data_IF_653539988466
#
_entry.id   IF_653539988466
#
_cell.length_a   1.000
_cell.length_b   1.000
_cell.length_c   1.000
_cell.angle_alpha   90.00
_cell.angle_beta   90.00
_cell.angle_gamma   90.00
#
_symmetry.space_group_name_H-M   'P 1'
#
loop_
_entity.id
_entity.type
_entity.pdbx_description
1 polymer ?
#
# COMPACT_ATOMS: atom_id res chain seq x y z
N UNK A 1 -30.89 -0.90 -3.23
CA UNK A 1 -30.21 -2.33 -3.32
C UNK A 1 -28.57 -2.04 -3.08
N UNK A 2 -28.10 -1.18 -2.39
CA UNK A 2 -26.43 -0.87 -2.39
C UNK A 2 -26.01 -1.93 -1.53
N UNK A 3 -26.30 -2.02 -0.43
CA UNK A 3 -26.05 -2.75 0.71
C UNK A 3 -24.59 -4.21 0.50
N UNK A 4 -24.76 -4.87 -0.67
CA UNK A 4 -24.00 -5.72 -0.82
C UNK A 4 -22.30 -5.07 -1.44
N UNK A 5 -22.49 -4.52 -2.30
CA UNK A 5 -20.86 -3.69 -2.65
C UNK A 5 -20.29 -2.58 -1.56
N UNK A 6 -21.31 -1.87 -0.78
CA UNK A 6 -20.91 -1.42 0.33
C UNK A 6 -20.20 -2.23 1.44
N UNK A 7 -20.85 -3.25 1.38
CA UNK A 7 -20.29 -4.17 2.87
C UNK A 7 -19.16 -4.82 1.79
N UNK A 8 -18.92 -5.28 0.89
CA UNK A 8 -17.76 -6.00 -0.08
C UNK A 8 -16.81 -5.43 0.16
N UNK A 9 -16.86 -3.65 0.09
CA UNK A 9 -15.57 -2.56 0.31
C UNK A 9 -15.35 -2.54 1.90
N UNK A 10 -16.14 -2.51 2.20
CA UNK A 10 -15.80 -2.34 4.00
C UNK A 10 -15.10 -3.87 4.38
N UNK A 11 -15.21 -5.12 4.24
CA UNK A 11 -14.67 -6.10 3.96
C UNK A 11 -13.35 -6.10 3.54
N UNK A 12 -13.26 -5.91 2.20
CA UNK A 12 -11.78 -5.25 1.38
C UNK A 12 -10.60 -4.68 2.44
N UNK A 13 -11.47 -3.65 2.59
CA UNK A 13 -10.91 -2.47 3.54
C UNK A 13 -10.24 -2.95 5.27
N UNK A 14 -11.23 -3.68 5.32
CA UNK A 14 -10.58 -3.91 7.22
C UNK A 14 -9.63 -5.30 6.97
N UNK A 15 -9.89 -6.12 5.65
CA UNK A 15 -8.45 -7.40 5.34
C UNK A 15 -7.06 -6.31 5.20
N UNK A 16 -7.15 -5.17 4.59
CA UNK A 16 -5.90 -4.34 4.52
C UNK A 16 -5.65 -3.74 5.91
N UNK A 17 -6.56 -2.95 6.55
CA UNK A 17 -6.24 -2.70 7.97
C UNK A 17 -5.40 -3.56 8.62
N UNK A 18 -5.92 -5.24 8.79
CA UNK A 18 -5.26 -6.16 9.48
C UNK A 18 -4.32 -6.36 8.87
N UNK A 19 -3.70 -6.22 7.70
CA UNK A 19 -2.49 -6.81 7.32
C UNK A 19 -1.60 -5.68 7.41
N UNK A 20 -1.88 -4.73 7.59
CA UNK A 20 -1.11 -3.31 7.42
C UNK A 20 -0.97 -3.74 9.41
N UNK A 21 -1.39 -4.09 9.99
CA UNK A 21 -1.23 -4.05 11.51
C UNK A 21 0.14 -5.01 11.91
N UNK A 22 0.44 -6.04 10.36
CA UNK A 22 1.49 -7.29 10.85
C UNK A 22 2.28 -7.23 10.10
N UNK A 23 2.56 -5.77 9.52
CA UNK A 23 3.50 -5.50 8.49
C UNK A 23 5.04 -5.32 9.28
N UNK A 24 5.75 -6.51 9.10
CA UNK A 24 7.29 -5.68 9.85
C UNK A 24 7.91 -5.18 8.45
N UNK A 25 8.50 -3.47 8.76
CA UNK A 25 8.98 -2.83 7.77
C UNK A 25 10.41 -3.54 7.41
N UNK A 26 11.25 -4.17 8.38
CA UNK A 26 12.13 -4.91 7.98
C UNK A 26 11.99 -6.03 6.68
N UNK A 27 11.22 -7.01 6.78
CA UNK A 27 11.14 -7.58 5.57
C UNK A 27 10.08 -8.01 5.04
N UNK A 28 9.25 -6.46 5.22
CA UNK A 28 8.08 -6.38 3.98
C UNK A 28 8.68 -6.15 2.81
N UNK A 29 7.90 -6.91 1.23
CA UNK A 29 8.09 -6.71 0.62
C UNK A 29 7.33 -5.18 -0.13
N UNK A 30 7.95 -4.38 -0.95
CA UNK A 30 7.27 -3.18 -1.43
C UNK A 30 7.56 -2.92 -2.95
N UNK A 31 6.73 -2.61 -3.42
CA UNK A 31 5.93 -2.34 -4.63
C UNK A 31 5.33 -0.31 -4.99
N UNK A 32 5.48 0.05 -5.64
CA UNK A 32 5.05 1.08 -6.21
C UNK A 32 4.27 0.40 -8.13
N UNK A 33 3.52 1.73 -8.00
CA UNK A 33 2.32 1.95 -9.27
C UNK A 33 2.04 2.53 -9.67
N UNK A 34 1.68 3.26 -10.41
CA UNK A 34 0.68 4.38 -10.76
C UNK A 34 -0.69 4.24 -10.46
N UNK A 35 -1.35 5.04 -9.36
CA UNK A 35 -2.82 4.76 -9.03
C UNK A 35 -3.59 6.14 -9.03
N UNK A 36 -4.90 6.27 -8.92
CA UNK A 36 -5.38 7.29 -8.52
C UNK A 36 -4.88 8.02 -7.04
N UNK A 37 -4.74 9.04 -6.74
CA UNK A 37 -3.76 9.29 -4.95
C UNK A 37 -5.18 9.56 -4.01
N UNK A 38 -6.44 9.78 -4.67
CA UNK A 38 -7.60 9.40 -3.92
C UNK A 38 -8.44 8.54 -3.79
N UNK A 39 -7.73 7.60 -4.82
CA UNK A 39 -8.29 6.45 -4.99
C UNK A 39 -7.27 4.88 -5.01
N UNK A 40 -6.46 4.92 -4.23
CA UNK A 40 -4.81 3.88 -4.61
C UNK A 40 -5.64 2.27 -4.39
N UNK A 41 -6.42 1.90 -4.47
CA UNK A 41 -7.40 0.81 -4.76
C UNK A 41 -8.38 0.58 -5.43
N UNK A 42 -8.45 1.90 -6.36
CA UNK A 42 -9.75 1.50 -7.69
C UNK A 42 -11.39 1.29 -6.99
N UNK A 43 -11.43 1.16 -5.47
CA UNK A 43 -12.50 0.99 -5.24
C UNK A 43 -13.84 2.23 -5.66
N UNK A 44 -13.50 3.51 -5.91
CA UNK A 44 -14.48 4.31 -6.72
C UNK A 44 -14.97 4.33 -8.32
N UNK A 45 -16.09 4.38 -8.73
CA UNK A 45 -16.28 3.67 -10.34
C UNK A 45 -15.71 4.98 -10.95
N UNK A 46 -15.42 6.01 -10.60
CA UNK A 46 -15.18 7.49 -10.91
C UNK A 46 -13.65 7.65 -10.63
N UNK A 47 -12.60 7.69 -11.10
CA UNK A 47 -11.29 7.91 -10.93
C UNK A 47 -10.92 9.28 -11.01
N UNK A 48 -10.69 9.94 -10.09
CA UNK A 48 -9.93 11.31 -10.38
C UNK A 48 -8.92 11.63 -11.32
N UNK A 49 -8.71 12.48 -11.57
CA UNK A 49 -7.31 12.84 -12.53
C UNK A 49 -5.90 13.37 -12.02
N UNK A 50 -6.14 12.75 -10.58
CA UNK A 50 -5.15 13.13 -10.05
C UNK A 50 -4.20 11.95 -9.59
N UNK A 51 -3.39 11.29 -10.70
CA UNK A 51 -2.88 9.95 -10.80
C UNK A 51 -1.13 10.59 -10.30
N UNK A 52 -0.75 9.58 -9.10
CA UNK A 52 0.48 9.59 -8.55
C UNK A 52 0.79 8.28 -8.35
N UNK A 53 2.31 8.54 -8.36
CA UNK A 53 3.43 7.02 -7.85
C UNK A 53 2.49 6.78 -6.23
N UNK A 54 1.33 5.99 -6.08
CA UNK A 54 1.69 5.23 -4.93
C UNK A 54 2.36 4.17 -4.48
N UNK A 55 2.16 4.31 -3.19
CA UNK A 55 3.65 2.58 -2.87
C UNK A 55 3.07 1.60 -1.94
N UNK A 56 3.40 1.19 -1.84
CA UNK A 56 2.42 -0.44 -1.49
C UNK A 56 3.33 -1.41 -1.26
N UNK A 57 2.85 -2.25 0.62
CA UNK A 57 4.00 -2.82 1.24
C UNK A 57 2.87 -4.45 1.48
N UNK A 58 3.99 -5.56 2.03
CA UNK A 58 3.15 -6.62 2.12
C UNK A 58 3.65 -7.54 3.12
N UNK A 59 3.61 -8.15 3.68
CA UNK A 59 4.08 -9.01 4.72
C UNK A 59 4.58 -9.92 3.78
N UNK A 60 5.70 -10.74 3.70
CA UNK A 60 6.61 -12.06 2.98
C UNK A 60 5.48 -13.16 3.20
N UNK A 61 5.00 -13.79 1.76
CA UNK A 61 4.34 -14.58 1.66
C UNK A 61 2.58 -14.41 1.81
N UNK A 62 1.98 -12.94 1.87
CA UNK A 62 0.88 -12.11 1.83
C UNK A 62 0.49 -11.86 0.57
N UNK A 63 -1.09 -12.16 0.06
CA UNK A 63 -1.07 -11.67 -1.14
C UNK A 63 -1.75 -10.19 -0.84
N UNK A 64 -1.66 -9.85 0.30
CA UNK A 64 -2.73 -8.16 0.45
C UNK A 64 -1.54 -7.09 0.41
N UNK A 65 -1.62 -6.42 -0.04
CA UNK A 65 -0.90 -5.17 -0.47
C UNK A 65 -1.53 -3.92 0.08
N UNK A 66 -0.68 -3.13 0.62
CA UNK A 66 -2.02 -2.18 1.82
C UNK A 66 -0.96 -0.95 1.07
N UNK A 67 -1.69 0.30 0.79
CA UNK A 67 -0.90 1.25 0.34
C UNK A 67 -0.77 2.09 1.73
N UNK A 68 0.55 2.52 1.45
CA UNK A 68 1.60 2.86 2.68
C UNK A 68 0.68 4.18 3.87
N UNK A 69 -0.31 4.95 3.11
CA UNK A 69 -1.29 5.84 4.16
C UNK A 69 -2.26 5.00 5.31
N UNK A 70 -2.42 4.31 4.46
CA UNK A 70 -3.12 2.94 5.75
C UNK A 70 -2.50 2.31 6.81
N UNK A 71 -0.95 2.65 6.67
CA UNK A 71 0.02 1.78 7.34
C UNK A 71 0.05 2.73 8.74
N UNK A 72 0.57 2.08 9.85
CA UNK A 72 0.62 2.38 11.48
C UNK A 72 1.76 3.28 10.94
N UNK A 73 1.87 4.71 11.62
CA UNK A 73 2.68 5.93 11.13
C UNK A 73 3.99 5.37 11.15
N UNK A 74 4.77 4.58 12.40
CA UNK A 74 6.11 4.22 12.74
C UNK A 74 6.29 2.99 11.48
N UNK A 75 5.19 2.04 10.59
CA UNK A 75 5.71 1.64 10.18
C UNK A 75 5.71 2.35 8.68
N UNK A 76 5.07 2.79 8.01
CA UNK A 76 5.13 3.93 7.15
C UNK A 76 6.61 4.66 7.21
N UNK A 77 7.14 5.49 8.34
CA UNK A 77 8.12 5.81 8.56
C UNK A 77 9.41 4.90 8.12
N UNK A 78 9.45 3.96 8.95
CA UNK A 78 10.48 2.92 8.52
C UNK A 78 10.83 2.70 7.20
N UNK A 79 9.63 2.27 6.44
CA UNK A 79 9.61 1.71 5.40
C UNK A 79 10.17 2.81 4.32
N UNK A 80 9.92 3.96 4.67
CA UNK A 80 10.33 5.04 3.90
C UNK A 80 11.87 5.39 3.92
N UNK A 81 12.35 5.41 5.22
CA UNK A 81 13.70 5.34 5.52
C UNK A 81 14.74 4.09 4.97
N UNK A 82 14.00 2.98 4.74
CA UNK A 82 14.04 1.56 4.35
C UNK A 82 14.58 1.88 2.55
N UNK A 83 13.62 2.62 1.90
CA UNK A 83 13.45 2.81 0.49
C UNK A 83 14.61 3.90 0.14
N UNK A 84 14.86 5.26 1.31
CA UNK A 84 15.79 6.17 1.18
C UNK A 84 17.09 5.54 0.90
N UNK A 85 17.26 4.86 2.00
CA UNK A 85 18.40 3.94 1.92
C UNK A 85 19.33 3.27 0.64
N UNK A 86 17.89 2.60 -0.01
CA UNK A 86 18.46 1.65 -1.14
C UNK A 86 18.96 2.45 -2.17
N UNK A 87 17.97 4.08 -2.50
CA UNK A 87 18.32 4.90 -3.70
C UNK A 87 19.53 5.28 -3.43
N UNK A 88 20.08 5.85 -1.97
CA UNK A 88 21.36 6.09 -1.75
C UNK A 88 22.21 5.49 -2.13
N UNK A 89 22.50 4.02 -2.59
CA UNK A 89 22.94 3.19 -2.92
C UNK A 89 23.76 2.88 -4.48
N UNK A 90 24.53 3.51 -5.24
CA UNK A 90 24.77 2.80 -6.41
C UNK A 90 24.15 2.00 -6.98
N UNK A 91 23.16 2.27 -8.15
CA UNK A 91 22.70 0.83 -9.40
C UNK A 91 24.34 0.47 -9.61
N UNK A 92 24.61 -0.72 -8.84
CA UNK A 92 25.81 -2.55 -9.66
C UNK A 92 24.52 -2.82 -10.12
N UNK A 93 24.51 -2.80 -11.11
CA UNK A 93 24.12 -3.94 -12.44
C UNK A 93 24.54 -5.14 -12.03
N UNK A 94 23.77 -5.98 -11.94
CA UNK A 94 24.01 -8.14 -11.23
C UNK A 94 24.57 -8.33 -12.61
#
# INVERSE_FOLDING_TARGET
>A
MTNNIDKAIEEFLAIRKEAGLKIDPETAEVRWWYADVLDPYGIHPDPSDYVGREYFARSPNSDVWVEFGDLPKATREALWQRLERRIELPDVPF
#
